data_IF_377783932522
#
_entry.id   IF_377783932522
#
_cell.length_a   1.000
_cell.length_b   1.000
_cell.length_c   1.000
_cell.angle_alpha   90.00
_cell.angle_beta   90.00
_cell.angle_gamma   90.00
#
_symmetry.space_group_name_H-M   'P 1'
#
loop_
_entity.id
_entity.type
_entity.pdbx_description
1 polymer ?
#
# COMPACT_ATOMS: atom_id res chain seq x y z
N UNK A 1 -5.03 -71.97 -55.18
CA UNK A 1 -6.14 -71.22 -56.31
C UNK A 1 -6.00 -69.49 -55.51
N UNK A 2 -4.85 -69.11 -55.25
CA UNK A 2 -4.24 -68.05 -56.35
C UNK A 2 -5.07 -67.14 -56.86
N UNK A 3 -4.03 -65.81 -57.05
CA UNK A 3 -4.28 -64.72 -57.95
C UNK A 3 -5.75 -64.06 -57.85
N UNK A 4 -5.73 -62.78 -57.84
CA UNK A 4 -4.37 -61.58 -58.72
C UNK A 4 -4.43 -60.29 -59.28
N UNK A 5 -3.71 -59.42 -59.06
CA UNK A 5 -4.01 -58.12 -60.15
C UNK A 5 -5.27 -57.70 -59.66
N UNK A 6 -5.20 -56.01 -60.25
CA UNK A 6 -4.38 -54.95 -60.79
C UNK A 6 -5.38 -54.86 -62.18
N UNK A 7 -5.54 -53.41 -62.52
CA UNK A 7 -5.64 -52.25 -61.76
C UNK A 7 -6.49 -50.99 -63.67
N UNK A 8 -6.67 -50.07 -63.45
CA UNK A 8 -5.86 -48.95 -62.59
C UNK A 8 -6.41 -47.41 -63.51
N UNK A 9 -6.23 -46.94 -62.25
CA UNK A 9 -6.45 -44.98 -62.46
C UNK A 9 -8.01 -45.23 -62.65
N UNK A 10 -8.36 -42.86 -62.70
CA UNK A 10 -7.76 -42.19 -62.26
C UNK A 10 -8.44 -40.70 -62.18
N UNK A 11 -7.89 -39.77 -61.65
CA UNK A 11 -8.15 -38.11 -61.26
C UNK A 11 -9.14 -38.25 -59.76
N UNK A 12 -8.81 -37.34 -59.33
CA UNK A 12 -7.61 -36.35 -59.09
C UNK A 12 -7.38 -35.52 -57.98
N UNK A 13 -6.43 -34.68 -57.45
CA UNK A 13 -6.11 -33.78 -55.76
C UNK A 13 -5.55 -34.32 -55.21
N UNK A 14 -5.12 -33.94 -53.84
CA UNK A 14 -4.51 -34.88 -52.56
C UNK A 14 -3.23 -33.81 -52.12
N UNK A 15 -2.38 -34.52 -51.63
CA UNK A 15 -1.74 -34.27 -50.70
C UNK A 15 -2.31 -33.62 -48.74
N UNK A 16 -1.94 -33.50 -47.67
CA UNK A 16 -1.16 -34.47 -47.06
C UNK A 16 -0.93 -34.05 -45.57
N UNK A 17 -1.26 -34.36 -44.69
CA UNK A 17 -1.11 -34.21 -43.01
C UNK A 17 -1.49 -32.17 -42.75
N UNK A 18 -2.62 -32.71 -41.98
CA UNK A 18 -2.08 -31.57 -40.56
C UNK A 18 -2.22 -32.05 -39.18
N UNK A 19 -1.50 -32.11 -38.62
CA UNK A 19 -1.17 -32.40 -37.22
C UNK A 19 -2.25 -31.86 -36.31
N UNK A 20 -3.35 -32.27 -35.52
CA UNK A 20 -4.25 -31.89 -34.88
C UNK A 20 -3.52 -31.38 -33.22
N UNK A 21 -2.62 -30.69 -32.77
CA UNK A 21 -2.58 -30.75 -31.39
C UNK A 21 -3.61 -29.92 -30.63
N UNK A 22 -4.57 -30.59 -29.91
CA UNK A 22 -5.60 -29.63 -29.42
C UNK A 22 -4.98 -28.74 -28.34
N UNK A 23 -4.91 -27.76 -28.86
CA UNK A 23 -3.97 -26.87 -27.68
C UNK A 23 -5.08 -26.67 -26.16
N UNK A 24 -4.33 -26.94 -25.34
CA UNK A 24 -5.46 -26.79 -24.09
C UNK A 24 -5.35 -25.53 -23.69
N UNK A 25 -6.68 -24.57 -24.08
CA UNK A 25 -7.09 -23.44 -23.70
C UNK A 25 -6.91 -22.62 -22.52
N UNK A 26 -5.83 -22.55 -22.03
CA UNK A 26 -5.78 -22.27 -20.78
C UNK A 26 -5.96 -20.29 -20.47
N UNK A 27 -7.25 -20.76 -20.90
CA UNK A 27 -8.04 -19.54 -20.70
C UNK A 27 -7.48 -18.30 -19.36
N UNK A 28 -6.76 -17.08 -19.82
CA UNK A 28 -6.01 -16.15 -18.77
C UNK A 28 -7.35 -15.18 -18.39
N UNK A 29 -8.00 -15.58 -17.24
CA UNK A 29 -8.68 -15.24 -16.37
C UNK A 29 -8.63 -13.93 -16.03
N UNK A 30 -8.82 -12.62 -17.29
CA UNK A 30 -8.26 -11.50 -17.02
C UNK A 30 -9.22 -10.85 -15.99
N UNK A 31 -9.21 -10.70 -15.03
CA UNK A 31 -9.33 -9.91 -13.61
C UNK A 31 -8.75 -8.50 -14.18
N UNK A 32 -10.57 -7.41 -14.03
CA UNK A 32 -9.99 -6.08 -14.17
C UNK A 32 -8.95 -5.88 -13.06
N UNK A 33 -8.17 -5.59 -13.86
CA UNK A 33 -6.65 -5.18 -12.87
C UNK A 33 -7.45 -3.66 -12.59
N UNK A 34 -7.47 -3.46 -11.35
CA UNK A 34 -8.02 -1.92 -10.86
C UNK A 34 -6.74 -0.71 -12.01
N UNK A 35 -7.60 -0.35 -12.76
CA UNK A 35 -6.52 0.45 -13.32
C UNK A 35 -6.58 1.98 -12.46
N UNK A 36 -5.37 2.47 -11.80
CA UNK A 36 -5.18 3.49 -11.13
C UNK A 36 -6.07 5.11 -12.12
N UNK A 37 -6.78 5.87 -11.88
CA UNK A 37 -7.45 7.02 -12.51
C UNK A 37 -6.11 7.59 -13.69
N UNK A 38 -6.38 7.36 -15.03
CA UNK A 38 -4.95 7.03 -15.82
C UNK A 38 -4.75 8.79 -15.61
N UNK A 39 -5.48 9.63 -15.16
CA UNK A 39 -5.42 11.23 -15.05
C UNK A 39 -5.18 11.86 -13.41
N UNK A 40 -4.98 10.90 -12.22
CA UNK A 40 -4.55 11.15 -10.98
C UNK A 40 -3.76 12.51 -10.96
N UNK A 41 -4.05 13.03 -11.90
CA UNK A 41 -3.48 14.17 -11.25
C UNK A 41 -4.09 15.13 -10.74
N UNK A 42 -4.30 15.06 -9.88
CA UNK A 42 -5.05 15.79 -8.19
C UNK A 42 -3.56 17.49 -9.09
N UNK A 43 -3.83 18.19 -9.94
CA UNK A 43 -3.60 19.33 -10.35
C UNK A 43 -4.55 20.26 -10.52
N UNK A 44 -5.62 20.58 -9.72
CA UNK A 44 -6.48 22.03 -9.50
C UNK A 44 -4.82 22.80 -9.04
N UNK A 45 -5.45 24.00 -9.18
CA UNK A 45 -4.90 25.02 -9.47
C UNK A 45 -3.15 25.05 -9.91
N UNK A 46 -2.67 25.57 -10.79
CA UNK A 46 -1.81 26.12 -11.46
C UNK A 46 -2.68 27.70 -11.12
N UNK A 47 -1.45 28.61 -10.75
CA UNK A 47 -1.70 30.40 -10.76
C UNK A 47 -2.66 30.36 -9.34
N UNK A 48 -1.75 30.50 -8.28
CA UNK A 48 -2.56 31.00 -6.91
C UNK A 48 -0.77 31.85 -6.45
N UNK A 49 -1.25 32.91 -6.09
CA UNK A 49 0.32 33.54 -5.34
C UNK A 49 0.35 33.44 -3.85
N UNK A 50 1.05 32.29 -3.53
CA UNK A 50 1.57 32.28 -2.22
C UNK A 50 2.05 33.13 -1.29
N UNK A 51 1.48 33.24 -0.30
CA UNK A 51 2.14 34.50 0.77
C UNK A 51 3.00 33.52 1.55
N UNK A 52 4.01 34.40 2.07
CA UNK A 52 5.22 34.29 2.42
C UNK A 52 4.49 33.33 4.02
N UNK A 53 5.15 32.34 4.42
CA UNK A 53 4.63 32.01 6.01
C UNK A 53 5.95 31.62 6.59
N UNK A 54 6.01 32.02 7.74
CA UNK A 54 7.53 31.55 8.75
C UNK A 54 7.31 29.98 9.17
N UNK A 55 8.22 29.70 8.86
CA UNK A 55 8.40 28.05 9.03
C UNK A 55 8.44 27.51 10.53
N UNK A 56 8.06 26.38 10.60
CA UNK A 56 7.81 25.73 12.04
C UNK A 56 9.59 25.01 12.63
N UNK A 57 10.51 25.17 12.03
CA UNK A 57 11.67 24.85 12.21
C UNK A 57 11.92 24.24 13.74
N UNK A 58 11.61 24.80 14.72
CA UNK A 58 12.03 24.89 16.09
C UNK A 58 10.67 24.00 16.87
N UNK A 59 10.04 23.88 16.05
CA UNK A 59 8.90 22.60 16.85
C UNK A 59 8.87 21.10 15.85
N UNK A 60 9.67 21.35 14.98
CA UNK A 60 10.12 20.00 14.37
C UNK A 60 11.61 19.40 15.03
N UNK A 61 12.19 20.59 14.93
CA UNK A 61 13.96 20.21 15.47
C UNK A 61 13.66 19.39 17.27
N UNK A 62 12.72 19.98 18.33
CA UNK A 62 12.23 19.52 19.32
C UNK A 62 11.27 17.90 19.41
N UNK A 63 10.34 18.19 18.58
CA UNK A 63 10.07 16.67 18.32
C UNK A 63 10.79 15.57 17.76
N UNK A 64 11.85 16.32 16.94
CA UNK A 64 12.92 15.02 16.14
C UNK A 64 13.99 14.65 17.28
N UNK A 65 14.06 15.03 17.99
CA UNK A 65 14.96 14.82 19.07
C UNK A 65 14.43 13.40 19.96
N UNK A 66 13.27 13.13 20.08
CA UNK A 66 12.43 11.91 20.68
C UNK A 66 12.46 10.93 20.23
N UNK A 67 12.97 10.67 18.99
CA UNK A 67 12.93 9.08 18.20
C UNK A 67 13.64 8.00 18.50
N UNK A 68 13.09 7.20 18.86
CA UNK A 68 14.33 5.74 18.74
C UNK A 68 15.28 6.01 17.53
N UNK A 69 16.38 4.84 17.76
CA UNK A 69 17.67 4.29 16.74
C UNK A 69 16.55 4.07 15.51
N UNK A 70 15.57 3.42 15.67
CA UNK A 70 15.03 2.87 14.01
C UNK A 70 14.45 3.76 13.52
N UNK A 71 13.43 4.75 13.68
CA UNK A 71 13.39 5.86 13.13
C UNK A 71 14.20 7.14 12.39
N UNK A 72 15.27 7.14 13.21
CA UNK A 72 16.13 8.19 12.73
C UNK A 72 17.27 7.72 11.49
N UNK A 73 17.25 7.13 10.96
CA UNK A 73 17.21 7.34 9.65
C UNK A 73 16.76 7.69 8.34
N UNK A 74 15.27 7.32 8.47
CA UNK A 74 13.89 7.96 8.03
C UNK A 74 13.94 9.44 7.82
N UNK A 75 14.59 9.73 8.92
CA UNK A 75 14.45 11.38 9.08
C UNK A 75 15.38 12.41 8.69
N UNK A 76 16.30 12.20 8.33
CA UNK A 76 17.51 13.36 7.74
C UNK A 76 17.17 13.99 6.53
N UNK A 77 16.40 13.26 5.13
CA UNK A 77 16.03 13.51 3.96
C UNK A 77 14.65 14.30 4.21
N UNK A 78 13.93 13.36 5.12
CA UNK A 78 12.77 13.71 5.29
C UNK A 78 12.31 15.19 5.96
N UNK A 79 12.76 15.21 6.82
CA UNK A 79 12.87 16.85 8.10
C UNK A 79 13.41 17.96 7.25
N UNK A 80 14.28 18.07 6.23
CA UNK A 80 14.78 18.74 5.49
C UNK A 80 13.65 19.62 4.19
N UNK A 81 13.14 18.64 3.77
CA UNK A 81 11.71 18.88 3.21
C UNK A 81 10.50 18.91 4.09
N UNK A 82 9.57 18.44 4.60
CA UNK A 82 8.87 19.11 5.92
C UNK A 82 9.08 20.38 6.49
N UNK A 83 10.31 20.53 6.40
CA UNK A 83 10.71 22.32 6.81
C UNK A 83 10.38 22.75 5.57
N UNK A 84 10.07 22.39 4.54
CA UNK A 84 10.08 23.41 3.69
C UNK A 84 8.41 23.32 2.77
N UNK A 85 7.86 21.86 3.40
CA UNK A 85 6.80 21.27 2.64
C UNK A 85 5.03 22.34 3.43
N UNK A 86 5.17 23.74 3.00
CA UNK A 86 4.01 23.75 3.35
C UNK A 86 2.40 23.24 2.88
N UNK A 87 1.77 22.56 4.38
CA UNK A 87 0.83 22.29 3.65
C UNK A 87 -0.37 23.39 3.72
N UNK A 88 -0.80 23.17 2.59
CA UNK A 88 -2.00 24.30 2.45
C UNK A 88 -3.53 24.21 3.46
N UNK A 89 -3.19 25.71 4.33
CA UNK A 89 -4.33 26.16 5.33
C UNK A 89 -5.30 25.34 4.40
N UNK A 90 -6.20 25.17 4.48
CA UNK A 90 -7.66 24.22 3.89
C UNK A 90 -8.65 25.20 5.17
N UNK A 91 -9.05 26.69 4.84
CA UNK A 91 -9.44 27.19 5.10
C UNK A 91 -11.17 26.61 5.26
N UNK A 92 -11.73 26.45 6.84
CA UNK A 92 -13.08 26.36 6.72
C UNK A 92 -13.76 27.35 6.67
N UNK A 93 -15.13 27.50 5.96
CA UNK A 93 -16.09 28.30 5.75
C UNK A 93 -16.57 27.69 7.21
N UNK A 94 -17.06 29.17 8.16
CA UNK A 94 -18.05 28.97 9.19
C UNK A 94 -19.37 28.52 8.18
N UNK A 95 -19.91 27.47 8.64
CA UNK A 95 -21.12 26.62 8.26
C UNK A 95 -21.19 25.95 6.99
N UNK A 96 -19.71 25.30 6.68
CA UNK A 96 -19.53 23.84 6.40
C UNK A 96 -20.58 23.12 7.15
N UNK A 97 -20.77 21.96 6.37
CA UNK A 97 -21.56 21.06 6.84
C UNK A 97 -20.93 19.84 7.76
N UNK A 98 -20.29 19.62 9.22
CA UNK A 98 -20.05 18.60 9.65
C UNK A 98 -21.09 17.26 9.22
N UNK A 99 -19.93 16.48 9.58
CA UNK A 99 -20.82 14.91 9.95
C UNK A 99 -21.87 14.54 11.10
N UNK A 100 -22.71 14.07 10.96
CA UNK A 100 -23.60 14.00 12.40
C UNK A 100 -23.13 13.10 13.27
N UNK A 101 -23.27 13.39 14.82
CA UNK A 101 -22.00 12.71 15.62
C UNK A 101 -22.17 10.81 15.67
N UNK A 102 -23.57 10.57 15.51
CA UNK A 102 -24.01 9.74 15.41
C UNK A 102 -23.72 8.61 14.29
N UNK A 103 -22.74 7.57 14.44
CA UNK A 103 -21.84 6.92 13.52
C UNK A 103 -22.04 5.35 13.89
N UNK A 104 -22.42 4.89 12.43
CA UNK A 104 -23.27 3.42 12.91
C UNK A 104 -22.37 2.28 13.34
N UNK A 105 -22.71 2.18 14.45
CA UNK A 105 -21.96 0.65 14.51
C UNK A 105 -21.48 -0.42 13.89
N UNK A 106 -19.99 -0.68 13.38
CA UNK A 106 -20.03 -1.68 12.75
C UNK A 106 -18.97 -2.66 13.13
N UNK A 107 -19.25 -3.94 12.94
CA UNK A 107 -19.06 -5.14 13.83
C UNK A 107 -17.90 -5.43 12.60
N UNK A 108 -16.85 -6.22 12.45
CA UNK A 108 -16.39 -6.76 11.69
C UNK A 108 -16.50 -8.58 11.29
N UNK A 109 -16.78 -8.81 10.17
CA UNK A 109 -17.34 -9.93 9.76
C UNK A 109 -16.28 -11.00 10.00
N UNK A 110 -16.77 -12.54 9.95
CA UNK A 110 -15.63 -13.74 10.12
C UNK A 110 -14.97 -13.10 8.30
N UNK A 111 -13.32 -13.89 9.00
CA UNK A 111 -12.25 -14.22 7.83
C UNK A 111 -12.99 -14.87 6.50
N UNK A 112 -12.61 -14.83 5.16
CA UNK A 112 -12.54 -15.72 4.36
C UNK A 112 -11.08 -16.69 3.90
N UNK A 113 -11.59 -18.56 3.91
CA UNK A 113 -10.89 -18.80 3.92
C UNK A 113 -10.63 -19.26 2.25
N UNK A 114 -9.82 -20.30 2.17
CA UNK A 114 -8.89 -20.67 0.57
C UNK A 114 -10.29 -21.08 -0.34
N UNK A 115 -11.06 -21.84 0.65
CA UNK A 115 -12.55 -22.37 -0.36
C UNK A 115 -13.49 -21.78 -0.35
N UNK A 116 -13.72 -20.70 0.44
CA UNK A 116 -14.78 -19.51 0.64
C UNK A 116 -13.93 -18.57 -0.86
N UNK A 117 -13.28 -18.49 -0.96
CA UNK A 117 -12.67 -17.46 -1.76
C UNK A 117 -12.46 -18.40 -3.14
N UNK A 118 -12.04 -19.13 -3.29
CA UNK A 118 -11.90 -20.18 -4.42
C UNK A 118 -13.44 -20.35 -5.50
N UNK A 119 -14.24 -20.81 -4.74
CA UNK A 119 -15.79 -20.69 -4.93
C UNK A 119 -16.36 -19.43 -5.76
N UNK A 120 -16.38 -18.06 -4.94
CA UNK A 120 -16.75 -16.71 -5.15
C UNK A 120 -15.69 -16.52 -6.38
N UNK A 121 -14.75 -16.69 -6.81
CA UNK A 121 -13.78 -16.98 -8.02
C UNK A 121 -14.13 -17.58 -8.92
N UNK A 122 -14.96 -18.44 -8.63
CA UNK A 122 -15.37 -19.76 -10.05
C UNK A 122 -16.51 -19.40 -10.34
N UNK A 123 -17.66 -18.70 -9.79
CA UNK A 123 -18.25 -18.16 -9.60
C UNK A 123 -18.86 -16.61 -10.63
N UNK A 124 -17.39 -15.98 -10.26
CA UNK A 124 -17.59 -15.07 -10.54
C UNK A 124 -18.14 -13.58 -10.20
N UNK A 125 -18.22 -13.93 -8.83
CA UNK A 125 -18.69 -13.14 -7.70
C UNK A 125 -17.54 -12.55 -7.11
N UNK A 126 -16.99 -11.40 -8.08
CA UNK A 126 -15.57 -10.74 -7.22
C UNK A 126 -16.20 -9.81 -6.72
N UNK A 127 -17.44 -8.86 -6.57
CA UNK A 127 -17.80 -7.83 -6.02
C UNK A 127 -17.99 -8.33 -4.73
N UNK A 128 -18.30 -9.49 -4.21
CA UNK A 128 -19.37 -9.80 -3.60
C UNK A 128 -17.88 -10.35 -2.23
N UNK A 129 -17.20 -10.99 -2.65
CA UNK A 129 -16.26 -11.52 -2.20
C UNK A 129 -15.00 -10.55 -1.54
N UNK A 130 -14.81 -9.26 -2.99
CA UNK A 130 -14.19 -8.10 -1.91
C UNK A 130 -14.99 -7.49 -0.80
N UNK A 131 -16.48 -7.59 -0.84
CA UNK A 131 -17.05 -7.13 0.12
C UNK A 131 -16.36 -8.15 1.77
N UNK A 132 -16.68 -9.23 1.44
CA UNK A 132 -16.36 -10.11 2.42
C UNK A 132 -14.89 -9.97 2.90
N UNK A 133 -13.81 -9.85 1.85
CA UNK A 133 -12.57 -9.51 2.73
C UNK A 133 -12.77 -8.07 3.27
N UNK A 134 -12.87 -7.10 2.63
CA UNK A 134 -12.81 -5.76 3.38
C UNK A 134 -13.46 -6.04 4.85
N UNK A 135 -14.70 -6.52 5.34
CA UNK A 135 -15.74 -6.56 6.25
C UNK A 135 -14.68 -7.58 7.30
N UNK A 136 -14.24 -8.64 7.25
CA UNK A 136 -13.42 -9.68 7.94
C UNK A 136 -12.52 -10.07 7.57
N UNK A 137 -11.78 -9.80 6.83
CA UNK A 137 -9.70 -10.11 6.32
C UNK A 137 -10.08 -11.77 5.48
N UNK A 138 -9.08 -12.17 5.51
CA UNK A 138 -8.41 -13.33 4.66
C UNK A 138 -7.75 -13.76 6.01
N UNK A 139 -7.69 -15.41 6.08
CA UNK A 139 -7.16 -16.63 6.48
C UNK A 139 -6.21 -16.34 6.43
N UNK A 140 -4.96 -16.96 6.95
CA UNK A 140 -3.47 -17.42 6.68
C UNK A 140 -3.36 -18.30 5.46
N UNK A 141 -4.29 -19.24 5.32
CA UNK A 141 -3.74 -20.09 3.94
C UNK A 141 -4.40 -19.44 2.52
N UNK A 142 -5.63 -18.52 3.12
CA UNK A 142 -6.26 -17.66 1.98
C UNK A 142 -5.16 -16.61 1.34
N UNK A 143 -4.33 -16.35 2.04
CA UNK A 143 -3.79 -14.73 1.81
C UNK A 143 -2.94 -15.12 0.62
N UNK A 144 -1.98 -16.28 0.29
CA UNK A 144 -0.96 -16.87 -1.21
C UNK A 144 -1.63 -17.15 -1.96
N UNK A 145 -2.76 -17.41 -1.75
CA UNK A 145 -3.69 -17.33 -3.18
C UNK A 145 -4.18 -16.23 -4.01
N UNK A 146 -5.34 -15.25 -3.00
CA UNK A 146 -5.61 -14.11 -2.91
C UNK A 146 -5.49 -13.49 -3.42
N UNK A 147 -4.42 -12.67 -2.76
CA UNK A 147 -3.19 -11.59 -2.81
C UNK A 147 -2.45 -11.46 -4.12
N UNK A 148 -2.68 -12.70 -5.22
CA UNK A 148 -1.73 -12.91 -6.21
C UNK A 148 -2.88 -12.11 -7.12
N UNK A 149 -3.87 -12.87 -6.81
CA UNK A 149 -4.98 -12.43 -7.85
C UNK A 149 -5.84 -10.92 -7.29
N UNK A 150 -5.70 -10.24 -6.49
CA UNK A 150 -6.02 -9.09 -5.75
C UNK A 150 -5.02 -8.09 -6.52
N UNK A 151 -3.91 -8.51 -6.67
CA UNK A 151 -2.65 -7.65 -7.37
C UNK A 151 -2.15 -7.76 -8.75
N UNK A 152 -3.13 -8.63 -9.22
CA UNK A 152 -2.65 -8.98 -10.77
C UNK A 152 -1.37 -9.68 -11.31
N UNK A 153 -1.16 -11.02 -10.21
CA UNK A 153 0.07 -11.30 -10.62
C UNK A 153 -0.13 -12.31 -11.70
N UNK A 154 -0.91 -12.41 -12.17
CA UNK A 154 -1.21 -13.60 -13.64
C UNK A 154 -1.51 -12.63 -14.41
N UNK A 155 -0.91 -11.63 -14.69
CA UNK A 155 -0.64 -10.71 -15.65
C UNK A 155 0.96 -11.12 -16.20
N UNK A 156 1.50 -10.93 -15.41
CA UNK A 156 3.36 -11.51 -15.63
C UNK A 156 3.15 -12.51 -16.23
N UNK A 157 3.90 -12.10 -17.45
CA UNK A 157 4.04 -13.64 -18.56
C UNK A 157 5.59 -13.90 -17.89
N UNK A 158 5.76 -15.11 -17.73
CA UNK A 158 7.21 -16.25 -17.87
C UNK A 158 8.02 -15.28 -16.27
N UNK A 159 7.42 -15.14 -15.12
CA UNK A 159 7.51 -15.13 -14.03
C UNK A 159 8.98 -15.48 -13.02
N UNK A 160 8.99 -16.80 -13.73
CA UNK A 160 10.37 -17.74 -13.07
C UNK A 160 11.69 -16.85 -13.85
N UNK A 161 11.25 -16.77 -15.39
CA UNK A 161 12.99 -16.50 -16.47
C UNK A 161 12.69 -15.11 -16.04
N UNK A 162 11.91 -14.02 -15.74
CA UNK A 162 12.04 -12.80 -15.24
C UNK A 162 12.71 -12.72 -14.07
N UNK A 163 12.85 -13.33 -12.92
CA UNK A 163 13.09 -13.37 -11.60
C UNK A 163 14.01 -13.50 -11.97
N UNK A 164 14.94 -14.90 -12.63
CA UNK A 164 16.16 -15.61 -12.40
C UNK A 164 16.93 -14.23 -13.78
N UNK A 165 16.67 -13.85 -14.42
CA UNK A 165 17.35 -13.11 -15.30
C UNK A 165 17.46 -11.42 -14.74
N UNK A 166 16.68 -11.10 -13.47
CA UNK A 166 16.78 -10.17 -12.57
C UNK A 166 17.65 -10.60 -11.85
N UNK A 167 17.41 -11.12 -10.76
CA UNK A 167 18.77 -11.81 -10.12
C UNK A 167 19.82 -11.87 -10.32
N UNK A 168 20.28 -12.75 -11.78
CA UNK A 168 21.52 -12.67 -12.21
C UNK A 168 22.28 -11.49 -12.47
N UNK A 169 21.75 -10.37 -12.71
CA UNK A 169 22.30 -9.31 -13.39
C UNK A 169 22.99 -8.82 -11.92
N UNK A 170 22.35 -8.77 -11.01
CA UNK A 170 23.18 -8.13 -9.34
C UNK A 170 24.17 -9.46 -9.32
N UNK A 171 23.68 -10.98 -9.07
CA UNK A 171 24.55 -11.80 -8.40
C UNK A 171 25.81 -11.91 -9.67
N UNK A 172 26.00 -11.80 -10.54
CA UNK A 172 26.73 -12.01 -11.59
C UNK A 172 27.65 -10.51 -11.56
N UNK A 173 27.69 -9.96 -10.50
CA UNK A 173 28.55 -8.56 -10.70
C UNK A 173 29.98 -9.26 -9.21
N UNK A 174 31.40 -8.57 -10.39
CA UNK A 174 32.61 -8.85 -9.65
C UNK A 174 32.75 -7.61 -8.59
N UNK A 175 33.20 -7.90 -7.27
CA UNK A 175 33.65 -6.57 -6.85
C UNK A 175 34.26 -5.54 -7.56
N UNK A 176 34.97 -5.74 -8.85
CA UNK A 176 35.45 -4.67 -9.22
C UNK A 176 34.45 -4.04 -9.90
N UNK A 177 33.53 -4.44 -10.40
CA UNK A 177 32.06 -3.73 -11.47
C UNK A 177 31.35 -3.31 -10.56
N UNK A 178 30.97 -3.64 -8.66
CA UNK A 178 30.45 -3.14 -8.16
C UNK A 178 30.68 -1.90 -6.83
N UNK A 179 32.48 -1.93 -7.77
CA UNK A 179 32.99 -0.47 -6.91
C UNK A 179 32.13 0.88 -7.74
N UNK A 180 32.89 0.41 -9.11
CA UNK A 180 32.21 1.43 -9.94
C UNK A 180 30.45 1.71 -9.82
N UNK A 181 29.72 0.79 -9.64
CA UNK A 181 28.57 0.80 -9.69
C UNK A 181 27.94 1.34 -8.45
N UNK A 182 28.43 2.86 -8.36
CA UNK A 182 27.78 3.50 -6.92
C UNK A 182 26.48 2.99 -6.97
N UNK A 183 25.65 3.79 -7.30
CA UNK A 183 24.06 3.44 -6.80
C UNK A 183 23.39 2.40 -6.60
N UNK A 184 23.94 1.35 -7.08
CA UNK A 184 23.93 -0.11 -6.47
C UNK A 184 24.22 -0.48 -5.11
N UNK A 185 25.70 -0.23 -5.25
CA UNK A 185 26.77 0.12 -4.25
C UNK A 185 25.98 0.40 -2.62
N UNK A 186 25.29 1.68 -3.14
CA UNK A 186 24.75 2.80 -2.07
C UNK A 186 23.15 2.34 -1.83
N UNK A 187 22.72 1.75 -2.14
CA UNK A 187 20.90 0.56 -2.03
C UNK A 187 21.35 -0.68 -1.68
N UNK A 188 22.63 -1.33 -2.10
CA UNK A 188 22.77 -2.51 -0.76
C UNK A 188 23.68 -2.55 0.47
N UNK A 189 24.00 -0.69 0.53
CA UNK A 189 24.72 -0.19 2.03
C UNK A 189 23.01 0.20 2.80
N UNK A 190 22.70 0.56 1.76
CA UNK A 190 21.28 1.04 3.29
C UNK A 190 20.26 -0.31 3.05
N UNK A 191 20.37 -1.31 2.50
CA UNK A 191 19.61 -2.54 2.59
C UNK A 191 20.01 -3.03 3.71
N UNK A 192 21.16 -3.71 3.89
CA UNK A 192 21.92 -3.97 4.77
C UNK A 192 21.93 -3.36 5.85
N UNK A 193 21.63 -2.14 6.18
CA UNK A 193 21.87 -1.47 7.35
C UNK A 193 20.31 -1.99 7.53
N UNK A 194 19.48 -1.70 6.67
CA UNK A 194 17.82 -1.95 7.33
C UNK A 194 17.49 -3.15 7.73
N UNK A 195 17.71 -4.20 6.92
CA UNK A 195 17.40 -5.62 7.28
C UNK A 195 17.89 -6.23 8.38
N UNK A 196 19.03 -5.79 8.91
CA UNK A 196 19.48 -6.05 10.19
C UNK A 196 18.78 -5.11 11.31
N UNK A 197 17.29 -4.47 10.59
CA UNK A 197 16.91 -3.56 11.73
C UNK A 197 15.20 -3.70 11.37
N UNK A 198 14.70 -4.55 10.79
CA UNK A 198 13.70 -5.17 10.13
C UNK A 198 13.38 -6.54 11.39
N UNK A 199 12.72 -6.48 12.32
CA UNK A 199 12.14 -7.33 13.10
C UNK A 199 13.23 -8.06 13.98
N UNK A 200 14.40 -7.42 14.07
CA UNK A 200 15.59 -7.80 14.55
C UNK A 200 15.99 -8.86 15.82
N UNK A 201 14.25 -9.65 16.26
CA UNK A 201 14.49 -10.85 17.56
C UNK A 201 13.45 -12.15 16.89
N UNK A 202 13.29 -11.51 15.52
CA UNK A 202 12.39 -12.69 14.59
C UNK A 202 12.85 -13.46 13.83
N UNK A 203 13.76 -12.31 12.83
CA UNK A 203 14.54 -12.82 11.51
C UNK A 203 15.88 -13.53 12.09
N UNK A 204 16.02 -14.74 11.41
CA UNK A 204 17.33 -15.11 11.88
C UNK A 204 17.93 -15.04 9.81
N UNK A 205 19.62 -15.42 9.97
CA UNK A 205 20.45 -15.38 9.06
C UNK A 205 19.99 -15.72 7.67
N UNK A 206 18.87 -16.37 7.09
CA UNK A 206 18.24 -17.27 6.02
C UNK A 206 17.40 -16.19 5.50
N UNK A 207 16.31 -15.57 6.86
CA UNK A 207 15.35 -14.83 6.15
C UNK A 207 15.63 -13.10 5.98
N UNK A 208 17.11 -12.97 6.91
CA UNK A 208 18.11 -11.44 6.70
C UNK A 208 18.04 -11.51 5.01
N UNK A 209 18.67 -12.70 4.80
CA UNK A 209 19.60 -12.90 3.29
C UNK A 209 18.48 -12.63 2.04
N UNK A 210 17.51 -13.61 2.50
CA UNK A 210 16.37 -13.56 1.66
C UNK A 210 15.46 -12.77 1.69
N UNK A 211 15.39 -11.32 2.35
CA UNK A 211 14.77 -10.31 2.41
C UNK A 211 16.13 -9.35 1.74
N UNK A 212 17.30 -9.70 2.20
CA UNK A 212 18.32 -8.59 1.36
C UNK A 212 18.17 -8.70 -0.59
N UNK A 213 18.04 -10.13 -0.64
CA UNK A 213 18.04 -10.75 -2.22
C UNK A 213 16.90 -10.08 -2.72
N UNK A 214 15.20 -10.22 -2.21
CA UNK A 214 14.72 -9.74 -2.76
C UNK A 214 14.31 -8.50 -3.00
N UNK A 215 15.25 -7.32 -2.31
CA UNK A 215 15.08 -5.92 -2.46
C UNK A 215 16.34 -5.10 -3.43
N UNK A 216 17.54 -6.59 -3.19
CA UNK A 216 18.75 -6.27 -4.72
C UNK A 216 17.71 -6.76 -5.81
N UNK A 217 16.97 -7.67 -6.01
CA UNK A 217 16.58 -7.89 -7.16
C UNK A 217 15.60 -6.52 -7.35
N UNK A 218 14.51 -6.07 -6.79
CA UNK A 218 13.72 -4.79 -6.91
C UNK A 218 14.71 -3.66 -7.36
N UNK A 219 15.56 -3.51 -6.81
CA UNK A 219 16.66 -2.60 -7.36
C UNK A 219 17.10 -2.74 -8.58
N UNK A 220 16.97 -3.40 -9.46
CA UNK A 220 17.60 -3.82 -10.90
C UNK A 220 15.94 -3.92 -11.78
N UNK A 221 14.82 -3.99 -10.65
CA UNK A 221 13.52 -3.71 -11.97
C UNK A 221 12.84 -2.66 -11.66
N UNK A 222 12.93 -1.86 -10.29
CA UNK A 222 12.60 -0.41 -10.73
C UNK A 222 14.01 0.49 -10.22
N UNK A 223 14.58 0.60 -11.58
CA UNK A 223 15.87 1.45 -11.35
C UNK A 223 15.76 3.09 -10.70
N UNK A 224 14.03 3.96 -10.92
CA UNK A 224 14.08 4.92 -10.55
C UNK A 224 14.03 5.25 -8.99
N UNK A 225 13.28 4.50 -8.21
CA UNK A 225 13.09 4.02 -6.95
C UNK A 225 14.31 3.28 -5.99
N UNK A 226 14.33 2.21 -6.60
CA UNK A 226 15.43 1.15 -5.94
C UNK A 226 14.76 0.78 -4.94
N UNK A 227 16.23 1.18 -3.81
CA UNK A 227 15.99 1.07 -2.38
C UNK A 227 15.49 2.13 -1.88
N UNK A 228 14.50 2.42 -0.68
CA UNK A 228 14.13 3.87 -0.01
C UNK A 228 13.89 3.23 1.09
N UNK A 229 14.29 3.86 2.57
CA UNK A 229 13.95 3.07 4.26
C UNK A 229 12.73 2.82 3.99
N UNK A 230 12.71 1.53 4.34
CA UNK A 230 10.92 1.68 4.95
C UNK A 230 10.34 0.37 4.05
N UNK A 231 11.24 -0.03 3.10
CA UNK A 231 10.73 -1.18 1.55
C UNK A 231 11.38 -2.32 2.92
N UNK A 232 11.89 -1.87 3.54
CA UNK A 232 12.23 -3.73 3.83
C UNK A 232 10.97 -4.16 4.66
N UNK A 233 10.60 -3.11 5.51
CA UNK A 233 9.05 -3.37 6.49
C UNK A 233 8.50 -3.55 5.63
N UNK A 234 8.34 -3.47 4.68
CA UNK A 234 7.24 -4.42 3.54
C UNK A 234 7.32 -5.65 3.30
N UNK A 235 8.13 -5.83 3.00
CA UNK A 235 8.95 -6.64 2.08
C UNK A 235 8.98 -8.19 2.95
N UNK A 236 9.24 -7.87 4.30
CA UNK A 236 9.55 -8.88 5.34
C UNK A 236 8.20 -9.89 5.09
N UNK A 237 6.92 -9.06 5.60
CA UNK A 237 5.38 -9.36 5.46
C UNK A 237 5.46 -10.48 4.38
N UNK A 238 5.67 -9.85 3.32
CA UNK A 238 5.63 -10.64 2.04
C UNK A 238 6.54 -12.17 1.78
N UNK A 239 7.44 -11.77 2.19
CA UNK A 239 8.13 -13.19 2.71
C UNK A 239 7.30 -14.14 3.74
N UNK A 240 6.89 -13.60 4.81
CA UNK A 240 6.38 -14.52 5.64
C UNK A 240 4.95 -15.14 5.57
N UNK A 241 4.35 -14.43 3.88
CA UNK A 241 3.13 -15.02 3.56
C UNK A 241 3.82 -16.12 2.53
N UNK A 242 4.43 -15.84 1.65
CA UNK A 242 5.44 -16.27 0.41
C UNK A 242 6.77 -17.07 0.85
N UNK A 243 7.23 -18.07 0.83
CA UNK A 243 7.83 -19.43 1.24
C UNK A 243 8.53 -19.30 -0.22
N UNK A 244 8.23 -19.08 -1.69
CA UNK A 244 8.95 -18.83 -2.89
C UNK A 244 9.18 -17.27 -3.21
N UNK A 245 10.09 -17.36 -3.44
CA UNK A 245 11.25 -16.32 -3.90
C UNK A 245 10.75 -15.95 -5.18
N UNK A 246 10.11 -16.38 -6.18
CA UNK A 246 9.75 -15.85 -7.55
C UNK A 246 8.45 -15.04 -7.51
N UNK A 247 7.77 -15.94 -6.24
CA UNK A 247 6.25 -15.24 -5.49
C UNK A 247 6.37 -13.95 -5.40
N UNK A 248 7.39 -14.48 -3.89
CA UNK A 248 7.73 -13.08 -2.89
C UNK A 248 7.98 -11.52 -3.58
N UNK A 249 8.79 -12.05 -4.26
CA UNK A 249 9.39 -10.98 -5.34
C UNK A 249 8.55 -10.34 -6.28
N UNK A 250 7.45 -11.28 -7.19
CA UNK A 250 6.45 -10.83 -7.45
C UNK A 250 5.23 -10.05 -7.35
N UNK A 251 5.03 -10.51 -6.37
CA UNK A 251 3.77 -9.81 -5.24
C UNK A 251 4.37 -8.64 -4.37
N UNK A 252 5.17 -8.41 -4.14
CA UNK A 252 6.19 -7.54 -3.47
C UNK A 252 6.14 -6.12 -4.45
N UNK A 253 6.09 -6.70 -5.58
CA UNK A 253 6.62 -5.76 -7.09
C UNK A 253 5.23 -5.36 -7.16
N UNK A 254 4.17 -5.80 -7.48
CA UNK A 254 3.05 -5.58 -7.57
C UNK A 254 2.11 -4.70 -6.70
N UNK A 255 2.67 -4.91 -5.31
CA UNK A 255 2.46 -4.27 -4.08
C UNK A 255 3.04 -2.96 -4.11
N UNK A 256 4.20 -2.60 -4.15
CA UNK A 256 5.33 -1.93 -4.42
C UNK A 256 4.31 -0.80 -5.39
N UNK A 257 4.27 -1.06 -6.56
CA UNK A 257 3.46 -0.83 -7.86
C UNK A 257 2.25 0.22 -7.36
N UNK A 258 1.48 -0.34 -6.37
CA UNK A 258 0.11 0.71 -5.98
C UNK A 258 0.58 1.52 -4.98
N UNK A 259 1.89 1.73 -4.01
CA UNK A 259 2.20 2.89 -3.08
C UNK A 259 4.11 3.28 -3.76
N UNK A 260 3.74 3.49 -5.10
CA UNK A 260 5.50 3.57 -5.86
C UNK A 260 5.43 5.13 -5.25
N UNK A 261 4.47 6.20 -5.30
CA UNK A 261 4.55 7.25 -5.29
C UNK A 261 4.96 8.15 -3.90
N UNK A 262 4.95 7.36 -2.53
CA UNK A 262 5.49 7.27 -1.76
C UNK A 262 6.65 7.29 -1.36
N UNK A 263 7.01 6.44 -2.05
CA UNK A 263 8.75 6.43 -2.43
C UNK A 263 9.71 7.57 -3.19
N UNK A 264 8.93 7.71 -3.91
CA UNK A 264 9.06 9.09 -4.57
C UNK A 264 10.35 10.34 -3.84
N UNK A 265 11.17 10.50 -4.52
CA UNK A 265 11.59 11.49 -4.16
C UNK A 265 11.20 12.53 -3.97
N UNK A 266 10.29 13.10 -4.84
CA UNK A 266 9.45 14.46 -4.77
C UNK A 266 8.42 14.31 -3.72
N UNK A 267 8.09 13.02 -3.19
CA UNK A 267 7.06 12.53 -2.16
C UNK A 267 5.78 13.67 -2.33
N UNK A 268 5.38 14.18 -3.13
CA UNK A 268 4.21 14.33 -3.88
C UNK A 268 3.05 13.57 -3.62
N UNK A 269 3.53 12.10 -3.93
CA UNK A 269 1.77 11.64 -3.73
C UNK A 269 1.65 11.43 -1.78
N UNK A 270 2.85 11.78 -1.08
CA UNK A 270 2.54 11.65 0.66
C UNK A 270 2.20 13.24 0.72
N UNK A 271 2.42 14.20 0.10
CA UNK A 271 2.27 16.17 0.55
C UNK A 271 0.46 15.47 -0.31
N UNK A 272 0.19 15.19 -1.28
CA UNK A 272 -1.54 15.04 -1.55
C UNK A 272 -2.16 13.99 -0.54
N UNK A 273 -1.38 13.08 0.21
CA UNK A 273 -2.24 12.04 1.24
C UNK A 273 -2.80 13.08 2.58
N UNK A 274 -1.43 13.77 3.20
CA UNK A 274 -1.91 14.49 3.90
C UNK A 274 -2.76 15.76 3.85
N UNK A 275 -2.82 16.03 2.26
CA UNK A 275 -4.04 17.15 1.92
C UNK A 275 -5.25 16.25 2.30
N UNK A 276 -5.42 15.09 1.15
CA UNK A 276 -6.76 14.57 1.66
C UNK A 276 -7.10 14.37 2.87
N UNK A 277 -6.38 13.34 3.71
CA UNK A 277 -6.60 13.30 5.05
C UNK A 277 -7.49 14.74 5.86
N UNK A 278 -6.41 15.49 5.97
CA UNK A 278 -6.96 17.27 6.55
C UNK A 278 -8.45 17.46 5.52
N UNK A 279 -8.74 17.06 4.26
CA UNK A 279 -9.97 17.62 4.08
C UNK A 279 -11.14 16.44 4.56
N UNK A 280 -10.62 14.83 4.66
CA UNK A 280 -11.39 14.04 5.19
C UNK A 280 -12.03 14.84 7.18
N UNK A 281 -11.42 14.66 7.84
CA UNK A 281 -11.28 15.18 9.12
C UNK A 281 -11.81 16.50 9.21
N UNK A 282 -11.47 17.30 8.18
CA UNK A 282 -12.58 18.39 7.89
C UNK A 282 -14.09 18.30 8.10
N UNK A 283 -14.24 17.10 7.44
CA UNK A 283 -15.89 16.84 7.03
C UNK A 283 -16.54 15.69 8.60
N UNK A 284 -14.97 14.93 9.13
CA UNK A 284 -16.05 14.13 9.76
C UNK A 284 -15.61 14.38 11.27
N UNK A 285 -14.61 15.39 11.77
CA UNK A 285 -14.63 16.31 13.01
C UNK A 285 -13.65 17.44 12.99
N UNK A 286 -14.27 17.93 12.45
CA UNK A 286 -13.62 19.71 12.34
C UNK A 286 -13.28 20.34 12.98
N UNK A 287 -13.82 20.10 14.82
CA UNK A 287 -13.07 20.56 15.97
C UNK A 287 -11.51 19.92 16.27
N UNK A 288 -11.56 18.52 15.43
CA UNK A 288 -9.85 18.49 15.84
C UNK A 288 -8.92 18.92 14.87
N UNK A 289 -9.25 18.99 13.38
CA UNK A 289 -8.65 20.02 12.97
C UNK A 289 -8.14 21.78 13.00
N UNK A 290 -9.45 22.07 14.45
CA UNK A 290 -9.43 23.71 14.25
C UNK A 290 -8.05 23.06 15.74
N UNK A 291 -8.28 22.39 16.58
CA UNK A 291 -7.27 21.90 17.16
C UNK A 291 -5.88 21.70 16.81
N UNK A 292 -5.72 20.82 16.06
CA UNK A 292 -4.31 20.50 15.61
C UNK A 292 -3.87 22.13 15.15
N UNK A 293 -4.39 23.01 14.31
CA UNK A 293 -3.64 24.38 13.94
C UNK A 293 -3.35 25.10 14.90
N UNK A 294 -3.88 25.18 16.18
CA UNK A 294 -4.45 26.09 17.53
C UNK A 294 -2.65 25.14 18.16
N UNK A 295 -2.35 24.24 17.63
CA UNK A 295 -1.30 23.16 18.62
C UNK A 295 -0.12 23.73 17.40
N UNK A 296 -0.33 24.03 16.25
CA UNK A 296 0.47 24.15 15.46
C UNK A 296 0.88 22.65 14.75
N UNK A 297 0.16 21.57 15.27
CA UNK A 297 0.42 20.68 14.82
C UNK A 297 -0.52 19.93 13.33
N UNK A 298 -0.99 21.01 13.17
CA UNK A 298 -2.32 20.72 11.65
C UNK A 298 -1.80 20.29 10.54
N UNK A 299 -0.50 20.02 10.04
CA UNK A 299 0.41 19.90 9.41
C UNK A 299 0.55 18.13 9.85
N UNK A 300 0.47 17.31 10.80
CA UNK A 300 -0.11 16.02 11.34
C UNK A 300 0.90 14.91 10.58
N UNK A 301 2.45 15.55 10.64
CA UNK A 301 3.51 15.02 10.32
C UNK A 301 3.69 13.57 11.23
N UNK A 302 3.46 13.15 12.52
CA UNK A 302 3.25 12.10 13.21
C UNK A 302 2.63 11.15 12.15
N UNK A 303 1.78 11.48 11.64
CA UNK A 303 1.32 10.40 10.97
C UNK A 303 1.90 9.91 9.61
N UNK A 304 2.85 10.56 9.19
CA UNK A 304 4.18 10.20 7.66
C UNK A 304 4.47 8.85 7.94
N UNK A 305 4.97 7.77 9.22
CA UNK A 305 5.31 6.51 8.64
C UNK A 305 3.51 5.62 8.53
N UNK A 306 2.93 6.14 8.93
CA UNK A 306 1.68 5.44 8.29
C UNK A 306 0.84 5.21 7.05
N UNK A 307 1.61 6.29 6.25
CA UNK A 307 1.44 6.14 4.85
C UNK A 307 2.75 5.52 4.12
N UNK A 308 3.74 6.13 4.34
CA UNK A 308 4.86 5.37 3.75
C UNK A 308 5.13 4.10 4.06
N UNK A 309 4.40 3.24 5.01
CA UNK A 309 4.46 1.74 5.12
C UNK A 309 3.50 1.52 5.38
N UNK A 310 2.47 1.61 5.05
CA UNK A 310 1.05 1.54 4.72
C UNK A 310 0.58 0.52 6.41
N UNK A 311 0.62 1.13 7.40
CA UNK A 311 0.17 0.91 8.71
C UNK A 311 1.19 -0.53 9.65
N UNK A 312 2.41 -0.50 8.77
CA UNK A 312 3.09 -1.88 9.48
C UNK A 312 4.08 -1.13 10.87
N UNK A 313 4.05 -0.07 11.25
CA UNK A 313 4.49 0.40 12.73
C UNK A 313 3.50 0.77 13.67
N UNK A 314 1.77 0.51 13.07
CA UNK A 314 0.70 0.72 13.80
C UNK A 314 0.28 -0.79 14.38
N UNK A 315 -0.16 -1.94 13.60
CA UNK A 315 -0.68 -3.23 13.91
C UNK A 315 0.54 -3.77 14.19
N UNK A 316 0.14 -5.04 14.25
CA UNK A 316 0.76 -6.24 14.96
C UNK A 316 1.34 -7.02 13.91
N UNK A 317 2.18 -8.18 13.97
CA UNK A 317 2.88 -8.82 12.81
C UNK A 317 1.82 -9.37 11.83
N UNK A 318 0.87 -10.10 13.16
CA UNK A 318 -0.45 -11.34 12.84
C UNK A 318 -1.38 -10.43 12.09
N UNK A 319 -1.73 -9.17 13.25
CA UNK A 319 -2.77 -8.60 12.42
C UNK A 319 -2.96 -7.62 11.35
N UNK A 320 -1.88 -7.57 11.13
CA UNK A 320 -1.18 -6.12 9.95
C UNK A 320 -1.82 -6.88 8.32
N UNK A 321 -1.37 -8.22 8.30
CA UNK A 321 -2.10 -8.60 7.08
C UNK A 321 -3.63 -8.47 6.85
N UNK A 322 -4.57 -8.32 7.88
CA UNK A 322 -5.72 -8.08 7.42
C UNK A 322 -5.82 -6.30 7.54
N UNK A 323 -5.05 -5.82 7.62
CA UNK A 323 -5.16 -4.50 7.31
C UNK A 323 -5.20 -4.19 5.70
N UNK A 324 -4.23 -4.97 5.14
CA UNK A 324 -3.65 -5.09 3.91
C UNK A 324 -5.10 -5.80 3.13
N UNK A 325 -5.47 -6.40 3.51
CA UNK A 325 -6.73 -7.30 3.41
C UNK A 325 -7.88 -6.18 2.87
N UNK A 326 -7.88 -5.24 3.58
CA UNK A 326 -8.90 -4.57 3.53
C UNK A 326 -8.75 -2.98 2.66
N UNK A 327 -7.60 -3.22 2.63
CA UNK A 327 -7.38 -2.31 1.58
C UNK A 327 -7.21 -2.49 0.11
N UNK A 328 -6.82 -3.75 0.22
CA UNK A 328 -7.02 -4.42 -1.03
C UNK A 328 -7.86 -4.52 -1.51
N UNK A 329 -9.19 -4.88 -0.99
CA UNK A 329 -11.04 -5.15 -1.43
C UNK A 329 -11.78 -4.08 -1.28
N UNK A 330 -11.23 -3.02 -0.32
CA UNK A 330 -11.75 -1.88 -0.02
C UNK A 330 -12.66 -1.17 -1.28
N UNK A 331 -14.44 -0.81 -0.99
CA UNK A 331 -15.17 -0.31 -2.09
C UNK A 331 -14.75 1.22 -2.37
N UNK A 332 -14.12 1.85 -1.36
CA UNK A 332 -13.87 3.18 -1.92
C UNK A 332 -12.08 3.37 -2.42
N UNK A 333 -11.77 4.31 -3.26
CA UNK A 333 -10.86 4.61 -2.87
C UNK A 333 -9.94 5.53 -1.86
N UNK A 334 -9.08 5.80 -1.73
CA UNK A 334 -8.08 5.74 -0.64
C UNK A 334 -8.22 5.58 0.97
N UNK A 335 -8.71 4.34 1.22
CA UNK A 335 -9.41 3.70 2.14
C UNK A 335 -8.33 4.07 3.36
N UNK A 336 -7.34 3.81 2.97
CA UNK A 336 -6.04 4.18 3.95
C UNK A 336 -6.19 5.13 4.71
N UNK A 337 -6.99 6.54 4.03
CA UNK A 337 -6.84 7.93 4.60
C UNK A 337 -7.85 8.12 5.64
N UNK A 338 -9.53 6.97 6.04
CA UNK A 338 -10.26 6.68 6.85
C UNK A 338 -9.64 5.38 7.82
N UNK A 339 -8.63 4.98 7.81
CA UNK A 339 -7.81 4.25 8.53
C UNK A 339 -7.50 5.44 9.30
N UNK A 340 -6.27 6.40 9.01
CA UNK A 340 -5.48 7.28 9.42
C UNK A 340 -6.55 8.52 10.28
N UNK A 341 -7.49 8.38 9.87
CA UNK A 341 -8.91 9.27 10.38
C UNK A 341 -9.30 8.50 11.49
N UNK A 342 -9.86 7.56 11.38
CA UNK A 342 -10.13 6.34 12.27
C UNK A 342 -9.17 6.27 13.70
N UNK A 343 -7.79 6.19 13.10
CA UNK A 343 -6.97 6.10 14.47
C UNK A 343 -6.66 7.32 15.24
N UNK A 344 -7.20 8.52 14.68
CA UNK A 344 -7.06 9.96 15.35
C UNK A 344 -8.41 9.93 15.76
N UNK A 345 -9.46 9.43 15.48
CA UNK A 345 -11.04 9.89 16.16
C UNK A 345 -10.51 8.73 17.21
N UNK A 346 -10.13 7.88 17.69
CA UNK A 346 -9.70 6.50 18.74
C UNK A 346 -9.18 7.33 19.69
N UNK A 347 -8.19 8.30 19.40
CA UNK A 347 -7.07 9.36 19.88
C UNK A 347 -7.47 10.60 20.49
N UNK A 348 -8.72 11.12 19.71
CA UNK A 348 -9.65 12.08 20.15
C UNK A 348 -9.05 12.90 21.30
N UNK A 349 -9.54 12.17 22.26
CA UNK A 349 -10.18 12.73 23.58
C UNK A 349 -8.73 12.75 24.21
N UNK A 350 -8.03 11.74 24.26
CA UNK A 350 -6.62 11.52 25.08
C UNK A 350 -5.84 13.40 24.29
N UNK A 351 -5.96 12.83 23.22
CA UNK A 351 -5.32 14.19 22.68
C UNK A 351 -5.48 15.98 23.03
N UNK A 352 -6.81 15.98 22.92
CA UNK A 352 -8.08 17.48 22.92
C UNK A 352 -7.79 17.98 24.72
N UNK A 353 -8.24 16.76 25.56
CA UNK A 353 -8.49 16.87 26.95
C UNK A 353 -7.42 17.50 27.57
N UNK A 354 -6.29 16.38 27.28
CA UNK A 354 -4.69 16.99 28.03
C UNK A 354 -4.38 18.01 27.39
N UNK A 355 -4.64 18.65 26.13
CA UNK A 355 -4.44 19.73 25.41
C UNK A 355 -3.09 19.64 24.55
N UNK A 356 -2.75 17.89 23.98
CA UNK A 356 -1.07 17.75 23.59
C UNK A 356 -1.00 18.58 22.04
N UNK A 357 0.84 18.85 22.69
CA UNK A 357 0.99 19.57 21.30
C UNK A 357 1.86 18.29 20.36
N UNK A 358 2.58 18.96 19.06
CA UNK A 358 3.30 18.07 18.59
C UNK A 358 4.01 16.85 19.03
N UNK A 359 4.87 17.47 19.80
CA UNK A 359 5.91 16.27 20.78
C UNK A 359 5.14 15.07 21.00
N UNK A 360 3.71 15.46 22.06
CA UNK A 360 3.10 14.82 22.97
C UNK A 360 1.96 13.75 22.07
N UNK A 361 1.37 14.39 20.72
CA UNK A 361 0.79 13.51 20.39
C UNK A 361 1.63 12.95 19.49
N UNK A 362 2.68 13.03 18.67
CA UNK A 362 3.68 12.23 18.46
C UNK A 362 4.19 10.92 19.27
N UNK A 363 4.50 11.18 20.58
CA UNK A 363 4.84 9.95 22.05
C UNK A 363 3.32 9.38 21.30
N UNK A 364 1.81 9.38 21.48
CA UNK A 364 0.71 8.70 21.60
C UNK A 364 0.48 7.91 20.56
N UNK A 365 0.99 8.51 19.35
CA UNK A 365 1.16 7.52 18.45
C UNK A 365 2.08 6.91 18.10
N UNK A 366 3.55 7.12 18.24
CA UNK A 366 4.28 5.86 18.79
C UNK A 366 4.01 5.34 19.78
N UNK A 367 3.10 5.10 20.79
CA UNK A 367 2.29 4.07 21.51
C UNK A 367 1.91 3.32 21.05
N UNK A 368 0.86 3.77 19.80
CA UNK A 368 -0.34 2.43 19.24
C UNK A 368 0.42 1.55 18.81
N UNK A 369 2.09 1.19 18.47
CA UNK A 369 2.66 0.91 17.48
C UNK A 369 2.65 -0.82 18.01
N UNK A 370 1.84 -1.72 18.36
CA UNK A 370 1.51 -3.21 18.72
C UNK A 370 0.22 -3.25 19.67
N UNK A 371 0.04 -1.54 19.94
CA UNK A 371 -0.63 -1.81 21.35
C UNK A 371 -2.39 -1.45 20.94
N UNK A 372 -2.44 -0.98 19.58
CA UNK A 372 -4.06 -0.85 19.29
C UNK A 372 -4.42 -1.95 18.68
N UNK A 373 -5.96 -1.96 18.93
CA UNK A 373 -6.54 -3.34 18.42
C UNK A 373 -6.74 -2.94 16.85
N UNK A 374 -6.46 -4.06 15.77
CA UNK A 374 -6.91 -4.11 14.44
C UNK A 374 -7.98 -4.15 14.25
N UNK A 375 -9.22 -4.97 14.64
CA UNK A 375 -10.36 -5.33 14.52
C UNK A 375 -11.16 -3.45 14.11
N UNK A 376 -10.99 -3.00 15.73
CA UNK A 376 -11.11 -1.93 16.19
C UNK A 376 -10.59 -0.62 15.14
N UNK A 377 -9.92 -0.50 15.17
CA UNK A 377 -9.53 0.80 14.04
C UNK A 377 -10.64 0.46 12.11
N UNK A 378 -10.50 -0.72 12.07
CA UNK A 378 -10.90 -0.88 10.88
C UNK A 378 -12.35 -1.51 10.82
N UNK A 379 -12.86 -1.64 12.07
CA UNK A 379 -14.09 -1.39 12.18
C UNK A 379 -14.51 0.14 12.12
N UNK A 380 -14.02 1.07 12.82
CA UNK A 380 -13.92 2.53 12.91
C UNK A 380 -13.72 3.02 11.68
N UNK A 381 -12.64 2.77 10.83
CA UNK A 381 -12.66 2.86 9.19
C UNK A 381 -14.10 2.97 8.79
N UNK A 382 -14.27 1.56 8.57
CA UNK A 382 -15.56 1.28 7.93
C UNK A 382 -17.17 2.02 8.31
N UNK A 383 -16.70 2.42 9.45
CA UNK A 383 -18.05 3.42 9.98
C UNK A 383 -17.92 4.52 9.99
N UNK A 384 -17.02 5.08 9.59
CA UNK A 384 -16.84 5.93 8.96
C UNK A 384 -17.02 6.40 7.60
N UNK A 385 -16.55 5.60 6.54
CA UNK A 385 -16.62 5.47 5.39
C UNK A 385 -18.37 5.11 4.94
N UNK A 386 -19.09 4.23 5.80
CA UNK A 386 -20.53 4.47 6.01
C UNK A 386 -21.32 5.66 6.46
N UNK A 387 -20.91 6.39 7.24
CA UNK A 387 -21.28 7.66 7.55
C UNK A 387 -21.16 8.50 6.32
N UNK A 388 -20.20 8.58 5.71
CA UNK A 388 -19.64 9.32 4.72
C UNK A 388 -20.97 8.89 3.82
N UNK A 389 -21.13 7.75 3.60
CA UNK A 389 -21.44 7.25 2.06
C UNK A 389 -22.93 7.33 1.93
N UNK A 390 -23.18 8.08 3.24
CA UNK A 390 -24.88 8.16 3.74
C UNK A 390 -25.08 9.40 3.63
N UNK A 391 -24.14 10.62 4.13
CA UNK A 391 -24.94 11.57 4.03
C UNK A 391 -24.80 12.52 2.95
N UNK A 392 -26.39 12.94 2.55
CA UNK A 392 -26.12 13.97 1.66
C UNK A 392 -25.84 15.22 1.49
N UNK A 393 -24.89 15.84 2.56
CA UNK A 393 -23.55 16.82 3.25
C UNK A 393 -22.63 16.46 2.72
N UNK A 394 -22.51 15.22 1.86
CA UNK A 394 -20.66 14.86 2.14
C UNK A 394 -20.35 15.50 0.50
N UNK A 395 -18.87 16.78 0.74
CA UNK A 395 -18.83 17.83 -0.42
C UNK A 395 -18.30 16.69 -1.48
N UNK A 396 -18.34 17.64 -2.66
CA UNK A 396 -17.93 17.16 -4.15
C UNK A 396 -16.52 16.62 -3.80
N UNK A 397 -15.35 17.04 -3.73
CA UNK A 397 -14.67 16.89 -3.24
C UNK A 397 -14.15 15.86 -2.14
N UNK A 398 -15.01 15.43 -1.21
CA UNK A 398 -14.98 14.43 -0.40
C UNK A 398 -15.45 12.81 -1.36
N UNK A 399 -16.71 13.00 -1.99
CA UNK A 399 -16.97 11.44 -3.20
C UNK A 399 -15.60 11.61 -4.02
N UNK A 400 -14.86 12.89 -4.19
CA UNK A 400 -14.20 12.60 -5.38
C UNK A 400 -12.99 11.70 -5.01
N UNK A 401 -12.51 12.29 -4.08
CA UNK A 401 -11.70 11.13 -2.65
C UNK A 401 -11.41 9.82 -2.54
N UNK A 402 -12.64 9.61 -2.07
CA UNK A 402 -13.01 8.83 -1.91
C UNK A 402 -13.87 7.63 -2.90
N UNK A 403 -14.20 8.05 -4.66
CA UNK A 403 -14.22 7.56 -5.12
C UNK A 403 -16.13 6.91 -4.89
N UNK A 404 -16.84 7.56 -4.55
CA UNK A 404 -18.00 7.51 -4.15
C UNK A 404 -18.75 7.86 -5.65
N UNK A 405 -20.19 6.76 -5.77
CA UNK A 405 -20.90 7.50 -6.51
C UNK A 405 -21.96 8.34 -5.68
N UNK A 406 -22.34 9.42 -6.72
CA UNK A 406 -23.19 10.63 -6.43
C UNK A 406 -24.84 10.19 -5.60
#
# INVERSE_FOLDING_TARGET
>A
MENGSSSNGSTDEGFISSSGNQEVNSGQYKLELIKEPKDARLSLWEDDPQPEIKTGRDVLNRGFGIFSKITRAISSNIQDEMAKTSISRVFMNEGQPELPLERPVVIRSTMVDEDDFRDYVLAGKYKDIKDKIFKGGLTGGARPFAWKQLLGYDSIKNPEEKYKTLRAQWEGLTAEQEEYCTTLRERRSLIAKDVTRTDPTRLDEEQIQRLSDLLTTYCIYDQDIGYVQGMSDIAVVILDIYPDDIDAFWVFAKFMYRIRGNFEKSQEAIKRQFEALRRILAFTDGEMVRFLDRKESGHMFFCFPWFLILFRRLADHESLPTVWDAWLCSPCANFHLLIAAAILDLKRDEIMDEEFGYCEILQVVNRLSGNVNTDEFLARAQSLLVQISRSISTPPIIKQLLSLSD
#
